data_IF_561647059189
#
_entry.id   IF_561647059189
#
_cell.length_a   1.000
_cell.length_b   1.000
_cell.length_c   1.000
_cell.angle_alpha   90.00
_cell.angle_beta   90.00
_cell.angle_gamma   90.00
#
_symmetry.space_group_name_H-M   'P 1'
#
loop_
_entity.id
_entity.type
_entity.pdbx_description
1 polymer ?
#
# COMPACT_ATOMS: atom_id res chain seq x y z
N UNK A 1 9.76 -37.81 -1.05
CA UNK A 1 9.54 -37.35 0.01
C UNK A 1 8.98 -36.14 0.11
N UNK A 2 7.54 -35.50 -0.65
CA UNK A 2 7.17 -34.06 -0.35
C UNK A 2 7.21 -33.90 1.18
N UNK A 3 7.70 -32.89 1.41
CA UNK A 3 7.56 -31.67 2.82
C UNK A 3 6.38 -31.06 1.92
N UNK A 4 5.17 -31.74 2.65
CA UNK A 4 4.21 -30.63 2.38
C UNK A 4 4.47 -29.26 2.82
N UNK A 5 4.67 -28.64 1.58
CA UNK A 5 5.09 -26.86 1.93
C UNK A 5 3.83 -26.40 2.61
N UNK A 6 4.51 -25.47 3.75
CA UNK A 6 4.00 -25.07 4.57
C UNK A 6 3.18 -23.74 3.98
N UNK A 7 1.84 -23.65 4.18
CA UNK A 7 1.08 -22.31 3.96
C UNK A 7 1.55 -21.50 4.35
N UNK A 8 1.99 -20.49 3.48
CA UNK A 8 2.50 -19.33 4.17
C UNK A 8 1.34 -18.36 4.66
N UNK A 9 1.82 -17.52 6.23
CA UNK A 9 1.20 -17.13 6.59
C UNK A 9 1.37 -15.36 6.92
N UNK A 10 0.32 -15.10 7.37
CA UNK A 10 0.91 -13.39 6.86
C UNK A 10 0.22 -12.29 8.52
N UNK A 11 0.88 -11.40 8.57
CA UNK A 11 0.51 -10.40 9.55
C UNK A 11 -0.53 -9.10 8.53
N UNK A 12 -1.55 -8.81 9.09
CA UNK A 12 -2.10 -7.45 7.94
C UNK A 12 -2.18 -6.03 9.08
N UNK A 13 -1.41 -5.38 8.71
CA UNK A 13 -1.35 -3.84 8.68
C UNK A 13 -2.23 -3.03 8.27
N UNK A 14 -3.24 -2.27 9.18
CA UNK A 14 -4.25 -1.18 8.74
C UNK A 14 -4.18 -0.49 10.11
N UNK A 15 -4.63 1.02 9.47
CA UNK A 15 -5.02 2.14 10.13
C UNK A 15 -6.21 2.69 10.36
N UNK A 16 -7.15 2.24 8.98
CA UNK A 16 -8.54 2.70 8.96
C UNK A 16 -9.75 1.95 8.75
N UNK A 17 -10.69 1.67 7.38
CA UNK A 17 -11.40 1.42 7.08
C UNK A 17 -11.06 0.17 7.48
N UNK A 18 -9.98 -0.47 6.99
CA UNK A 18 -9.77 -2.07 6.43
C UNK A 18 -10.16 -2.44 5.51
N UNK A 19 -10.66 -1.88 4.71
CA UNK A 19 -11.53 -2.35 3.02
C UNK A 19 -10.76 -3.35 2.36
N UNK A 20 -9.30 -3.03 2.06
CA UNK A 20 -8.15 -3.74 1.41
C UNK A 20 -8.42 -5.16 2.08
N UNK A 21 -7.99 -4.90 3.53
CA UNK A 21 -7.61 -5.87 4.88
C UNK A 21 -9.09 -6.92 4.48
N UNK A 22 -10.05 -6.37 4.39
CA UNK A 22 -11.28 -7.40 4.26
C UNK A 22 -11.55 -8.26 3.14
N UNK A 23 -11.13 -7.26 2.08
CA UNK A 23 -10.93 -8.20 0.52
C UNK A 23 -10.14 -9.45 0.47
N UNK A 24 -9.00 -9.07 1.21
CA UNK A 24 -7.91 -10.34 1.33
C UNK A 24 -7.82 -11.14 2.60
N UNK A 25 -9.16 -10.71 3.20
CA UNK A 25 -9.34 -11.80 4.66
C UNK A 25 -10.47 -12.53 3.99
N UNK A 26 -11.17 -12.65 2.52
CA UNK A 26 -12.15 -12.68 2.01
C UNK A 26 -11.62 -13.94 1.13
N UNK A 27 -10.86 -13.56 0.73
CA UNK A 27 -9.91 -14.13 -0.85
C UNK A 27 -9.26 -15.14 0.40
N UNK A 28 -8.54 -15.16 1.76
CA UNK A 28 -8.03 -15.66 2.18
C UNK A 28 -8.79 -16.86 3.02
N UNK A 29 -10.06 -16.85 2.85
CA UNK A 29 -10.64 -17.96 3.60
C UNK A 29 -11.47 -18.57 2.32
N UNK A 30 -10.98 -18.75 1.40
CA UNK A 30 -10.89 -19.48 0.26
C UNK A 30 -10.30 -20.79 0.33
N UNK A 31 -11.13 -22.00 -0.40
CA UNK A 31 -10.54 -23.70 0.17
C UNK A 31 -9.06 -23.82 -0.44
N UNK A 32 -9.05 -22.54 -1.55
CA UNK A 32 -7.29 -22.58 -2.17
C UNK A 32 -6.84 -21.50 -2.41
N UNK A 33 -6.85 -20.74 -1.07
CA UNK A 33 -5.93 -19.65 -0.60
C UNK A 33 -4.38 -20.31 -0.46
N UNK A 34 -3.43 -19.99 -0.97
CA UNK A 34 -2.04 -20.47 -1.09
C UNK A 34 -1.50 -19.40 0.00
N UNK A 35 -1.93 -18.58 0.94
CA UNK A 35 -1.70 -18.02 2.40
C UNK A 35 -2.52 -18.25 3.55
N UNK A 36 -2.40 -18.12 4.78
CA UNK A 36 -3.24 -17.30 5.87
C UNK A 36 -3.20 -16.40 6.61
N UNK A 37 -4.33 -15.82 7.07
CA UNK A 37 -3.88 -14.76 8.36
C UNK A 37 -3.43 -14.93 9.57
N UNK A 38 -2.06 -14.51 10.36
CA UNK A 38 -1.90 -14.83 11.20
C UNK A 38 -2.79 -14.12 12.44
N UNK A 39 -2.55 -12.82 12.24
CA UNK A 39 -2.99 -11.42 13.08
C UNK A 39 -3.06 -10.58 12.22
N UNK A 40 -3.64 -9.66 12.94
CA UNK A 40 -4.06 -8.11 12.34
C UNK A 40 -3.18 -7.11 13.48
N UNK A 41 -2.87 -5.83 13.00
CA UNK A 41 -1.53 -4.99 13.42
C UNK A 41 -3.11 -3.73 13.22
N UNK A 42 -2.92 -3.40 13.97
CA UNK A 42 -3.31 -1.52 13.80
C UNK A 42 -2.35 -0.66 14.75
N UNK A 43 -2.01 0.90 14.36
CA UNK A 43 -1.49 1.77 14.82
C UNK A 43 -1.97 2.81 15.54
N UNK A 44 -3.59 2.67 14.69
CA UNK A 44 -4.87 3.40 15.39
C UNK A 44 -6.15 2.86 16.26
N UNK A 45 -5.89 1.95 17.25
CA UNK A 45 -6.92 1.91 17.90
C UNK A 45 -8.34 1.91 17.82
N UNK A 46 -8.56 3.82 17.88
CA UNK A 46 -9.54 4.59 18.73
C UNK A 46 -10.22 4.48 17.20
N UNK A 47 -9.12 4.53 15.83
CA UNK A 47 -10.34 4.84 14.49
C UNK A 47 -10.07 3.89 13.79
N UNK A 48 -9.56 2.81 13.96
CA UNK A 48 -9.75 1.70 12.83
C UNK A 48 -10.65 1.18 13.16
N UNK A 49 -11.14 0.08 12.15
CA UNK A 49 -11.79 -1.29 11.61
C UNK A 49 -11.27 -2.09 12.21
N UNK A 50 -10.21 -2.24 12.72
CA UNK A 50 -9.04 -3.44 12.81
C UNK A 50 -9.69 -4.57 14.38
N UNK A 51 -10.55 -3.68 15.26
CA UNK A 51 -11.81 -4.50 16.42
C UNK A 51 -12.62 -5.24 15.36
N UNK A 52 -13.37 -4.59 15.02
CA UNK A 52 -14.53 -5.31 13.83
C UNK A 52 -13.90 -6.27 13.07
N UNK A 53 -12.91 -6.49 12.33
CA UNK A 53 -12.36 -7.02 11.61
C UNK A 53 -11.92 -8.31 12.16
N UNK A 54 -11.10 -8.14 13.11
CA UNK A 54 -10.88 -9.74 13.80
C UNK A 54 -11.40 -10.22 14.94
N UNK A 55 -12.96 -9.54 15.38
CA UNK A 55 -13.80 -10.28 15.59
C UNK A 55 -14.86 -10.83 14.70
N UNK A 56 -15.17 -10.33 13.04
CA UNK A 56 -15.26 -11.53 12.23
C UNK A 56 -14.82 -12.07 11.97
N UNK A 57 -13.27 -12.07 11.38
CA UNK A 57 -12.60 -13.29 11.11
C UNK A 57 -11.77 -14.49 11.73
N UNK A 58 -12.21 -14.03 13.06
CA UNK A 58 -11.65 -14.62 14.09
C UNK A 58 -10.55 -14.86 14.78
N UNK A 59 -9.82 -13.30 14.18
CA UNK A 59 -8.02 -12.84 14.02
C UNK A 59 -7.37 -12.54 15.35
N UNK A 60 -6.53 -12.90 15.87
CA UNK A 60 -5.90 -12.16 16.94
C UNK A 60 -5.22 -10.98 16.36
N UNK A 61 -5.58 -9.77 17.43
CA UNK A 61 -4.96 -8.58 16.52
C UNK A 61 -4.20 -8.10 18.06
N UNK A 62 -3.36 -7.12 17.52
CA UNK A 62 -2.46 -6.26 17.81
C UNK A 62 -2.93 -5.16 17.75
N UNK A 63 -3.07 -4.16 18.84
CA UNK A 63 -3.38 -2.91 18.71
C UNK A 63 -1.94 -2.40 19.18
N UNK A 64 -1.40 -1.18 18.89
CA UNK A 64 -0.10 -0.94 19.12
C UNK A 64 0.03 0.96 18.70
N UNK A 65 -1.25 1.52 19.37
CA UNK A 65 -1.02 3.32 19.08
C UNK A 65 0.05 3.94 18.93
N UNK A 66 0.26 4.41 17.83
CA UNK A 66 1.94 4.95 17.77
C UNK A 66 1.62 6.46 17.75
N UNK A 67 0.11 7.38 17.87
CA UNK A 67 0.26 8.33 18.54
C UNK A 67 0.35 8.40 20.54
N UNK A 68 -0.13 7.33 20.93
CA UNK A 68 0.04 7.50 22.52
C UNK A 68 1.24 6.73 22.73
N UNK A 69 1.95 6.09 21.44
CA UNK A 69 3.23 5.60 21.87
C UNK A 69 4.29 6.87 21.52
N UNK A 70 3.94 7.74 20.93
CA UNK A 70 4.62 9.34 20.56
C UNK A 70 4.70 10.28 21.46
N UNK A 71 3.50 10.26 22.62
CA UNK A 71 2.67 10.71 23.96
C UNK A 71 4.06 10.66 24.42
N UNK A 72 3.86 9.31 25.02
CA UNK A 72 4.68 8.78 26.23
C UNK A 72 5.76 8.97 26.17
N UNK A 73 6.43 9.35 24.46
CA UNK A 73 8.09 9.78 24.53
C UNK A 73 8.40 10.98 24.28
N UNK A 74 7.34 11.99 24.58
CA UNK A 74 7.59 13.61 24.28
C UNK A 74 7.36 14.09 23.13
N UNK A 75 6.51 13.23 22.54
CA UNK A 75 6.19 13.66 20.94
C UNK A 75 4.54 14.35 21.02
N UNK A 76 4.62 15.65 20.76
CA UNK A 76 2.98 16.03 20.85
C UNK A 76 2.44 15.80 19.35
N UNK A 77 2.68 15.15 18.27
CA UNK A 77 2.66 14.46 17.06
C UNK A 77 3.34 13.51 16.49
N UNK A 78 2.84 12.24 15.71
CA UNK A 78 2.89 11.51 14.90
C UNK A 78 4.31 11.78 13.64
N UNK A 79 5.94 11.95 13.74
CA UNK A 79 6.25 12.75 12.66
C UNK A 79 7.68 11.67 12.63
N UNK A 80 8.26 11.92 11.55
CA UNK A 80 9.75 11.27 10.84
C UNK A 80 10.84 12.44 10.60
N UNK A 81 10.08 14.30 10.91
CA UNK A 81 11.55 15.20 10.54
C UNK A 81 12.55 15.22 10.84
N UNK A 82 12.68 15.03 12.50
CA UNK A 82 14.08 14.92 12.77
C UNK A 82 14.78 13.47 13.84
N UNK A 83 15.96 13.71 13.57
CA UNK A 83 16.59 12.24 14.54
C UNK A 83 15.85 11.63 15.06
N UNK A 84 15.86 12.32 16.31
CA UNK A 84 14.95 11.79 17.44
C UNK A 84 13.34 11.36 16.97
N UNK A 85 12.91 11.59 15.96
CA UNK A 85 11.18 11.36 15.62
C UNK A 85 11.69 9.95 15.40
N UNK A 86 12.79 9.96 14.42
CA UNK A 86 13.26 8.72 14.10
C UNK A 86 13.81 7.44 15.10
N UNK A 87 14.25 8.37 15.49
CA UNK A 87 14.74 6.95 16.82
C UNK A 87 13.03 6.73 17.47
N UNK A 88 12.46 7.38 18.33
CA UNK A 88 10.58 7.27 18.61
C UNK A 88 10.14 5.65 18.16
N UNK A 89 9.95 6.15 16.11
CA UNK A 89 9.94 5.25 15.22
C UNK A 89 10.49 3.90 15.17
N UNK A 90 11.86 4.20 15.45
CA UNK A 90 12.51 2.67 16.02
C UNK A 90 11.77 1.83 16.62
N UNK A 91 12.34 2.45 18.44
CA UNK A 91 11.59 1.92 19.22
C UNK A 91 10.54 2.07 19.17
N UNK A 92 8.98 2.19 18.87
CA UNK A 92 8.28 1.73 18.24
C UNK A 92 7.80 0.99 17.56
N UNK A 93 8.50 0.36 16.34
CA UNK A 93 8.81 -0.30 15.24
C UNK A 93 10.15 -2.07 16.32
N UNK A 94 10.42 -1.66 17.03
CA UNK A 94 11.47 -2.88 17.54
C UNK A 94 9.87 -3.17 18.87
N UNK A 95 9.07 -2.78 19.54
CA UNK A 95 8.31 -3.08 20.10
C UNK A 95 6.94 -4.41 19.65
N UNK A 96 6.65 -3.49 18.36
CA UNK A 96 5.84 -4.23 17.30
C UNK A 96 6.36 -5.20 16.59
N UNK A 97 8.01 -5.60 16.65
CA UNK A 97 8.70 -7.13 16.43
C UNK A 97 8.20 -7.87 17.44
N UNK A 98 8.72 -7.29 18.96
CA UNK A 98 7.92 -8.12 20.11
C UNK A 98 7.24 -8.82 19.88
N UNK A 99 5.99 -8.22 19.78
CA UNK A 99 4.64 -8.86 19.87
C UNK A 99 4.13 -9.48 18.66
N UNK A 100 4.42 -9.37 17.69
CA UNK A 100 4.63 -10.06 16.50
C UNK A 100 5.53 -11.98 17.17
N UNK A 101 5.98 -11.45 17.63
CA UNK A 101 6.86 -13.41 17.55
C UNK A 101 5.89 -13.94 18.42
N UNK A 102 5.15 -13.75 18.59
CA UNK A 102 3.61 -14.94 19.45
C UNK A 102 3.49 -15.46 18.01
N UNK A 103 3.23 -15.01 16.75
CA UNK A 103 2.47 -15.64 15.72
C UNK A 103 3.28 -15.96 14.52
N UNK A 104 3.28 -16.98 14.03
CA UNK A 104 3.44 -17.81 12.64
C UNK A 104 3.70 -16.49 11.31
N UNK A 105 4.55 -15.83 11.94
CA UNK A 105 4.20 -14.38 10.63
C UNK A 105 5.69 -14.80 9.03
N UNK A 106 5.46 -15.51 8.04
CA UNK A 106 6.35 -15.62 7.26
C UNK A 106 6.50 -14.48 6.33
N UNK A 107 5.07 -13.17 6.42
CA UNK A 107 5.26 -12.23 5.64
C UNK A 107 4.43 -10.78 5.74
N UNK A 108 4.68 -9.87 5.45
CA UNK A 108 4.10 -8.62 5.79
C UNK A 108 2.62 -8.38 4.75
N UNK A 109 1.94 -7.73 5.15
CA UNK A 109 0.36 -7.01 4.05
C UNK A 109 0.02 -5.75 4.71
N UNK A 110 0.42 -4.81 4.49
CA UNK A 110 0.06 -3.60 4.60
C UNK A 110 -1.21 -2.84 3.34
N UNK A 111 -2.28 -3.11 4.65
CA UNK A 111 -3.72 -3.25 3.70
C UNK A 111 -4.08 -1.98 4.36
N UNK A 112 -3.88 -0.54 3.48
CA UNK A 112 -3.93 0.68 3.87
C UNK A 112 -3.18 1.20 5.01
N UNK A 113 -2.29 0.44 5.67
CA UNK A 113 -1.01 1.02 7.08
C UNK A 113 -0.36 2.62 6.34
N UNK A 114 -0.85 3.60 7.41
CA UNK A 114 -0.56 4.85 7.22
C UNK A 114 0.62 5.50 7.61
N UNK A 115 1.48 4.19 8.70
CA UNK A 115 2.25 4.32 9.80
C UNK A 115 4.01 3.87 8.77
N UNK A 116 4.50 4.55 8.59
CA UNK A 116 5.71 4.72 7.78
C UNK A 116 6.88 3.85 8.80
N UNK A 117 7.25 2.28 8.80
CA UNK A 117 7.80 1.84 9.80
C UNK A 117 8.82 0.81 9.58
N UNK A 118 9.72 0.44 10.05
CA UNK A 118 10.73 -0.29 9.14
C UNK A 118 10.67 -2.05 10.05
N UNK A 119 9.57 -2.17 10.01
CA UNK A 119 8.75 -3.73 10.31
C UNK A 119 9.38 -4.47 8.63
N UNK A 120 9.45 -3.53 7.62
CA UNK A 120 9.96 -4.03 6.53
C UNK A 120 11.12 -4.79 6.66
N UNK A 121 12.37 -4.14 7.43
CA UNK A 121 13.69 -4.80 7.27
C UNK A 121 13.09 -5.98 7.93
N UNK A 122 12.35 -6.59 8.15
CA UNK A 122 12.59 -7.77 8.86
C UNK A 122 11.63 -8.81 8.14
N UNK A 123 10.48 -8.50 7.46
CA UNK A 123 9.50 -8.99 6.74
C UNK A 123 9.42 -8.69 5.35
N UNK A 124 9.13 -9.50 4.01
CA UNK A 124 8.66 -8.88 3.03
C UNK A 124 7.32 -8.42 3.45
N UNK A 125 6.84 -6.94 2.88
CA UNK A 125 6.14 -6.64 3.42
C UNK A 125 5.13 -6.26 2.05
N UNK A 126 3.79 -6.32 1.32
CA UNK A 126 3.16 -6.12 0.12
C UNK A 126 2.27 -4.84 0.43
N UNK A 127 2.60 -3.82 -0.24
CA UNK A 127 1.92 -3.10 0.21
C UNK A 127 1.10 -2.48 -1.20
N UNK A 128 -0.24 -1.90 -1.18
CA UNK A 128 -0.77 -1.11 -2.70
C UNK A 128 -0.81 0.23 -2.59
N UNK A 129 -0.52 0.70 -3.65
CA UNK A 129 -0.44 2.14 -3.63
C UNK A 129 -1.76 2.60 -4.58
N UNK A 130 -2.24 3.86 -4.56
CA UNK A 130 -3.27 4.12 -5.83
C UNK A 130 -2.45 5.46 -7.00
N UNK A 131 -1.69 4.80 -7.21
CA UNK A 131 -1.18 5.06 -8.51
C UNK A 131 -0.16 4.18 -9.30
N UNK A 132 0.39 4.38 -10.94
CA UNK A 132 0.96 3.37 -11.52
C UNK A 132 2.52 3.83 -11.23
N UNK A 133 3.12 3.04 -10.37
CA UNK A 133 4.69 3.21 -10.03
C UNK A 133 5.40 2.34 -11.54
N UNK A 134 4.87 1.96 -12.28
CA UNK A 134 5.60 1.96 -13.25
C UNK A 134 6.32 3.03 -14.18
N UNK A 135 5.20 3.65 -14.28
CA UNK A 135 5.63 5.28 -15.39
C UNK A 135 6.65 6.30 -14.16
N UNK A 136 7.52 6.33 -14.97
CA UNK A 136 8.79 6.83 -14.71
C UNK A 136 9.43 8.00 -15.54
N UNK A 137 9.58 9.19 -14.86
CA UNK A 137 10.28 10.41 -15.68
C UNK A 137 11.67 10.21 -15.06
N UNK A 138 12.60 10.94 -15.61
CA UNK A 138 14.18 11.33 -15.60
C UNK A 138 14.20 10.07 -14.20
N UNK A 139 13.79 8.70 -14.19
CA UNK A 139 14.04 7.81 -13.49
C UNK A 139 13.35 7.93 -11.85
N UNK A 140 12.20 8.36 -11.95
CA UNK A 140 11.55 8.87 -10.83
C UNK A 140 10.21 8.72 -11.15
N UNK A 141 9.55 7.47 -10.34
CA UNK A 141 8.32 7.07 -10.30
C UNK A 141 6.93 8.57 -10.02
N UNK A 142 6.92 9.01 -10.96
CA UNK A 142 5.78 10.45 -11.15
C UNK A 142 4.56 10.47 -10.22
N UNK A 143 4.23 8.81 -10.11
CA UNK A 143 2.91 8.49 -8.88
C UNK A 143 3.38 8.24 -8.04
N UNK A 144 4.42 8.23 -7.68
CA UNK A 144 4.54 8.00 -5.79
C UNK A 144 3.86 8.94 -5.01
N UNK A 145 3.87 8.70 -3.56
CA UNK A 145 3.89 9.51 -2.36
C UNK A 145 2.10 9.36 -2.36
N UNK A 146 2.03 10.39 -0.97
CA UNK A 146 0.59 9.99 -0.41
C UNK A 146 -0.77 10.58 -0.82
N UNK A 147 -2.42 9.92 -0.69
CA UNK A 147 -3.39 10.27 -0.39
C UNK A 147 -3.71 10.26 -1.40
N UNK A 148 -4.39 11.80 -2.16
CA UNK A 148 -4.47 12.10 -3.26
C UNK A 148 -3.83 12.22 -4.54
N UNK A 149 -2.32 12.56 -4.50
CA UNK A 149 -1.27 13.31 -4.50
C UNK A 149 -0.79 12.77 -6.27
N UNK A 150 -0.86 11.44 -6.43
CA UNK A 150 -0.98 10.33 -7.84
C UNK A 150 -2.23 10.72 -8.52
N UNK A 151 -3.44 10.57 -7.80
CA UNK A 151 -4.28 11.45 -8.85
C UNK A 151 -4.47 12.47 -9.39
N UNK A 152 -4.09 13.47 -8.34
CA UNK A 152 -4.06 14.60 -8.88
C UNK A 152 -3.50 14.72 -9.97
N UNK A 153 -1.85 14.84 -9.94
CA UNK A 153 -0.76 14.32 -11.19
C UNK A 153 -1.30 14.17 -12.50
N UNK A 154 -1.98 12.53 -12.16
CA UNK A 154 -2.47 12.29 -13.26
C UNK A 154 -3.54 13.05 -13.78
N UNK A 155 -4.72 13.65 -13.49
CA UNK A 155 -5.67 14.75 -13.66
C UNK A 155 -4.71 15.65 -14.04
N UNK A 156 -3.56 16.63 -13.93
CA UNK A 156 -3.01 17.67 -14.28
C UNK A 156 -2.40 17.35 -15.53
N UNK A 157 -1.79 16.23 -15.48
CA UNK A 157 -0.80 15.53 -16.50
C UNK A 157 -1.93 15.55 -17.81
N UNK A 158 -3.53 15.37 -17.61
CA UNK A 158 -4.13 14.95 -19.02
C UNK A 158 -4.24 13.45 -18.70
N UNK A 159 -4.23 12.56 -18.26
CA UNK A 159 -3.93 11.25 -18.45
C UNK A 159 -5.66 10.99 -18.53
N UNK A 160 -6.13 9.52 -19.30
CA UNK A 160 -7.24 9.26 -19.14
C UNK A 160 -7.65 8.29 -18.08
N UNK A 161 -6.80 7.92 -17.61
CA UNK A 161 -6.74 6.75 -16.49
C UNK A 161 -6.02 6.91 -15.40
N UNK A 162 -6.51 5.76 -13.84
CA UNK A 162 -5.24 5.35 -13.43
C UNK A 162 -5.17 4.51 -13.09
N UNK A 163 -4.02 3.62 -12.78
CA UNK A 163 -3.50 2.04 -11.85
C UNK A 163 -3.19 1.99 -9.98
N UNK A 164 -3.82 1.25 -10.14
CA UNK A 164 -3.47 0.63 -8.62
C UNK A 164 -2.06 -0.08 -8.42
N UNK A 165 -0.78 -0.18 -8.00
CA UNK A 165 0.02 -0.82 -8.05
C UNK A 165 0.42 -1.70 -7.06
N UNK A 166 0.97 -3.10 -6.72
CA UNK A 166 1.51 -3.42 -5.67
C UNK A 166 3.15 -3.92 -5.62
N UNK A 167 3.53 -3.69 -4.77
CA UNK A 167 5.03 -3.39 -4.53
C UNK A 167 5.41 -4.11 -3.40
N UNK A 168 6.63 -4.71 -2.84
CA UNK A 168 7.36 -5.22 -2.10
C UNK A 168 7.48 -3.51 -1.51
N UNK A 169 7.23 -3.42 -0.68
CA UNK A 169 7.68 -2.21 0.33
C UNK A 169 8.75 -2.20 1.24
N UNK A 170 9.61 -1.08 0.84
CA UNK A 170 11.32 -0.57 1.34
C UNK A 170 11.39 -0.11 3.00
N UNK A 171 12.28 -0.16 3.74
CA UNK A 171 12.29 0.33 4.74
C UNK A 171 12.66 1.73 4.82
N UNK A 172 12.43 3.04 5.56
CA UNK A 172 11.92 4.20 5.88
C UNK A 172 13.35 4.55 5.90
N UNK A 173 14.09 5.43 5.05
CA UNK A 173 15.94 6.11 5.09
C UNK A 173 15.48 7.42 5.59
N UNK A 174 16.70 8.11 6.42
CA UNK A 174 16.89 9.43 6.70
C UNK A 174 17.00 10.73 4.97
N UNK A 175 16.89 9.46 4.25
CA UNK A 175 17.03 10.66 2.56
C UNK A 175 16.39 9.72 1.54
N UNK A 176 15.11 10.40 1.22
CA UNK A 176 13.91 9.91 -0.03
C UNK A 176 13.59 9.04 -0.18
N UNK A 177 14.36 7.96 0.54
CA UNK A 177 13.80 6.22 -0.14
C UNK A 177 12.43 5.92 0.34
N UNK A 178 11.32 6.53 -0.21
CA UNK A 178 10.23 5.81 0.82
C UNK A 178 9.67 4.37 0.60
N UNK A 179 8.61 3.89 0.98
CA UNK A 179 7.87 2.40 1.51
C UNK A 179 7.74 2.31 -0.66
N UNK A 180 7.31 3.74 -1.13
CA UNK A 180 6.72 3.41 -2.54
C UNK A 180 7.83 3.06 -3.89
N UNK A 181 9.07 2.76 -3.39
CA UNK A 181 10.00 2.50 -4.47
C UNK A 181 10.86 1.16 -4.56
N UNK A 182 10.48 -0.12 -3.78
CA UNK A 182 10.71 -1.53 -3.95
C UNK A 182 9.88 -2.12 -4.97
N UNK A 183 10.13 -2.97 -5.77
CA UNK A 183 9.65 -3.55 -7.15
C UNK A 183 8.37 -3.44 -7.47
N UNK A 184 7.73 -3.24 -8.26
CA UNK A 184 6.40 -3.05 -8.68
C UNK A 184 6.86 -4.92 -9.15
N UNK A 185 5.25 -5.35 -8.15
CA UNK A 185 5.08 -6.89 -7.89
C UNK A 185 3.57 -6.82 -9.32
N UNK A 186 2.85 -6.17 -9.67
CA UNK A 186 1.74 -5.88 -10.31
C UNK A 186 1.28 -4.47 -10.19
N UNK A 187 0.12 -4.17 -11.47
CA UNK A 187 -0.41 -3.50 -11.72
C UNK A 187 -2.27 -3.84 -12.12
N UNK A 188 -2.83 -2.97 -11.63
CA UNK A 188 -4.40 -3.17 -12.05
C UNK A 188 -4.80 -2.96 -13.29
N UNK A 189 -5.96 -3.24 -13.88
CA UNK A 189 -6.39 -2.77 -15.48
C UNK A 189 -6.62 -0.97 -15.18
N UNK A 190 -6.47 -0.32 -16.31
CA UNK A 190 -6.43 1.47 -16.11
C UNK A 190 -8.00 2.00 -15.91
N UNK A 191 -8.20 2.02 -15.09
CA UNK A 191 -9.24 2.79 -14.43
C UNK A 191 -9.47 4.30 -14.63
N UNK A 192 -10.72 4.53 -15.73
CA UNK A 192 -10.86 5.68 -16.77
C UNK A 192 -11.33 6.49 -15.17
N UNK A 193 -10.61 8.11 -15.70
CA UNK A 193 -10.99 9.18 -14.92
C UNK A 193 -12.47 9.84 -15.43
N UNK A 194 -12.61 10.33 -14.42
CA UNK A 194 -14.00 10.87 -13.99
C UNK A 194 -13.66 12.06 -13.54
N UNK A 195 -14.00 12.95 -14.58
CA UNK A 195 -13.61 14.48 -14.74
C UNK A 195 -14.61 15.32 -14.10
N UNK A 196 -16.58 14.70 -13.95
CA UNK A 196 -17.24 15.34 -13.76
C UNK A 196 -17.59 16.17 -14.59
N UNK A 197 -17.22 16.08 -15.94
CA UNK A 197 -17.32 17.13 -16.93
C UNK A 197 -16.61 18.27 -17.15
N UNK A 198 -15.59 18.75 -15.99
CA UNK A 198 -14.31 19.54 -15.75
C UNK A 198 -13.58 19.27 -16.75
N UNK A 199 -13.11 20.20 -17.13
CA UNK A 199 -11.62 20.93 -18.04
C UNK A 199 -10.26 20.21 -17.23
N UNK A 200 -9.51 19.84 -17.86
CA UNK A 200 -7.96 19.79 -17.29
C UNK A 200 -7.65 21.24 -17.31
N UNK A 201 -8.06 21.90 -18.72
CA UNK A 201 -7.65 23.31 -17.91
C UNK A 201 -7.92 24.09 -16.70
N UNK A 202 -9.48 23.99 -16.52
CA UNK A 202 -9.78 24.29 -14.92
C UNK A 202 -9.01 24.06 -14.00
N UNK A 203 -8.92 22.55 -14.21
CA UNK A 203 -8.25 21.92 -13.33
C UNK A 203 -6.80 22.54 -12.56
N UNK A 204 -5.74 22.44 -14.02
CA UNK A 204 -4.68 23.27 -13.84
C UNK A 204 -5.03 24.38 -13.14
N UNK A 205 -5.98 25.94 -13.51
CA UNK A 205 -5.98 27.04 -12.88
C UNK A 205 -6.12 26.42 -11.61
N UNK A 206 -7.12 26.12 -11.17
CA UNK A 206 -7.69 25.53 -9.66
C UNK A 206 -6.32 25.39 -8.82
N UNK A 207 -5.26 24.74 -9.50
CA UNK A 207 -4.00 24.14 -8.96
C UNK A 207 -3.10 25.20 -8.64
N UNK A 208 -3.03 26.13 -9.77
CA UNK A 208 -2.55 27.38 -9.87
C UNK A 208 -2.79 28.26 -8.66
N UNK A 209 -4.04 28.35 -8.17
CA UNK A 209 -4.47 29.19 -6.70
C UNK A 209 -4.23 29.07 -5.88
N UNK A 210 -3.43 27.50 -5.62
CA UNK A 210 -2.90 26.47 -4.32
C UNK A 210 -1.47 27.66 -4.15
N UNK A 211 -0.60 28.13 -4.80
CA UNK A 211 0.46 28.89 -4.29
C UNK A 211 0.70 29.42 -2.93
N UNK A 212 1.42 28.97 -2.33
CA UNK A 212 1.49 29.49 -0.95
C UNK A 212 0.33 29.14 0.08
N UNK A 213 -0.33 27.90 -0.25
CA UNK A 213 -1.30 27.28 0.46
C UNK A 213 -1.04 26.15 1.47
N UNK A 214 -1.15 25.76 2.42
CA UNK A 214 -0.87 24.34 2.85
C UNK A 214 -1.70 23.62 2.87
N UNK A 215 -1.47 22.12 2.57
CA UNK A 215 -2.71 20.81 1.92
C UNK A 215 -4.24 21.13 2.72
N UNK A 216 -4.00 21.52 3.62
CA UNK A 216 -5.81 21.79 4.45
C UNK A 216 -6.57 22.80 3.84
N UNK A 217 -5.56 24.01 3.44
CA UNK A 217 -6.47 24.66 2.95
C UNK A 217 -7.06 24.94 1.37
N UNK A 218 -6.40 23.80 0.67
CA UNK A 218 -7.48 22.81 -0.54
C UNK A 218 -7.96 22.32 -0.58
N UNK A 219 -8.03 21.64 0.81
CA UNK A 219 -8.67 19.96 0.44
C UNK A 219 -9.92 19.88 0.48
N UNK A 220 -10.95 21.09 -0.04
CA UNK A 220 -12.20 21.38 -0.84
C UNK A 220 -12.25 21.98 -2.16
N UNK A 221 -11.10 21.75 -2.82
CA UNK A 221 -11.06 22.34 -4.12
C UNK A 221 -11.80 21.70 -4.92
N UNK A 222 -12.02 21.92 -5.96
CA UNK A 222 -12.63 20.94 -7.19
C UNK A 222 -11.16 19.83 -7.66
N UNK A 223 -10.16 19.90 -7.63
CA UNK A 223 -9.52 19.38 -7.82
C UNK A 223 -9.14 18.23 -7.23
N UNK A 224 -9.20 18.46 -5.70
CA UNK A 224 -8.39 17.99 -4.52
C UNK A 224 -9.85 16.92 -4.41
N UNK A 225 -11.14 17.20 -4.59
CA UNK A 225 -13.09 16.76 -4.32
C UNK A 225 -12.72 15.76 -5.70
N UNK A 226 -12.13 15.92 -6.87
CA UNK A 226 -12.17 15.44 -7.62
C UNK A 226 -11.50 14.15 -7.88
N UNK A 227 -10.04 14.27 -7.40
CA UNK A 227 -9.13 13.05 -6.72
C UNK A 227 -9.48 12.18 -5.82
N UNK A 228 -9.92 12.53 -5.06
CA UNK A 228 -10.91 12.03 -3.66
C UNK A 228 -11.69 11.04 -4.35
N UNK A 229 -12.64 11.39 -5.35
CA UNK A 229 -13.85 10.56 -5.86
C UNK A 229 -12.73 9.43 -6.39
N UNK A 230 -12.16 9.59 -7.50
CA UNK A 230 -11.31 8.95 -8.39
C UNK A 230 -10.51 7.59 -7.56
N UNK A 231 -9.89 8.17 -6.33
CA UNK A 231 -8.94 7.63 -5.69
C UNK A 231 -10.39 6.33 -5.10
N UNK A 232 -11.34 6.78 -4.57
CA UNK A 232 -12.43 5.70 -4.28
C UNK A 232 -12.68 4.93 -5.07
N UNK A 233 -13.39 5.57 -6.70
CA UNK A 233 -13.20 4.51 -7.35
C UNK A 233 -12.29 3.65 -7.35
N UNK A 234 -11.01 4.10 -7.53
CA UNK A 234 -9.94 3.11 -7.88
C UNK A 234 -9.52 1.99 -6.62
N UNK A 235 -10.23 2.60 -5.53
CA UNK A 235 -9.90 1.22 -4.86
C UNK A 235 -10.96 0.11 -5.28
N UNK A 236 -11.93 0.28 -5.70
CA UNK A 236 -13.16 -0.71 -6.51
C UNK A 236 -12.11 -1.60 -7.00
N UNK A 237 -12.24 -0.79 -7.70
CA UNK A 237 -11.31 -1.20 -9.72
C UNK A 237 -9.96 -1.57 -9.86
N UNK A 238 -9.45 -1.23 -8.78
CA UNK A 238 -7.77 -1.26 -8.70
C UNK A 238 -7.42 -1.97 -7.85
N UNK A 239 -7.36 -1.55 -6.65
CA UNK A 239 -6.35 -2.45 -5.04
C UNK A 239 -7.62 -3.26 -4.60
N UNK A 240 -9.24 -3.54 -4.79
CA UNK A 240 -9.75 -4.57 -4.56
C UNK A 240 -9.62 -6.28 -5.35
N UNK A 241 -8.59 -5.71 -6.75
CA UNK A 241 -8.62 -6.69 -7.27
C UNK A 241 -7.47 -7.31 -7.54
N UNK A 242 -6.46 -6.05 -7.80
CA UNK A 242 -4.88 -6.31 -7.81
C UNK A 242 -4.22 -7.02 -6.70
N UNK A 243 -4.59 -6.74 -5.64
CA UNK A 243 -4.10 -6.60 -4.28
C UNK A 243 -4.02 -8.01 -3.76
N UNK A 244 -5.35 -8.47 -3.48
CA UNK A 244 -5.37 -10.21 -3.26
C UNK A 244 -4.46 -10.74 -4.57
N UNK A 245 -4.39 -10.55 -5.35
CA UNK A 245 -4.32 -11.40 -6.18
C UNK A 245 -2.74 -11.58 -6.48
N UNK A 246 -2.10 -10.72 -6.40
CA UNK A 246 -0.61 -10.19 -6.06
C UNK A 246 -0.39 -11.24 -4.80
N UNK A 247 -1.13 -11.03 -3.77
CA UNK A 247 -0.81 -12.07 -2.49
C UNK A 247 -1.21 -13.39 -2.49
N UNK A 248 -1.76 -13.29 -3.44
CA UNK A 248 -2.07 -15.04 -4.24
C UNK A 248 -0.72 -15.38 -4.60
N UNK A 249 -0.56 -15.11 -5.78
CA UNK A 249 0.91 -15.19 -6.46
C UNK A 249 2.39 -15.23 -5.82
N UNK A 250 2.23 -14.06 -4.76
CA UNK A 250 3.39 -14.14 -4.01
C UNK A 250 3.63 -15.33 -2.97
N UNK A 251 2.28 -15.42 -2.55
CA UNK A 251 2.29 -16.74 -1.44
C UNK A 251 2.59 -18.13 -2.09
N UNK A 252 2.13 -18.01 -3.50
CA UNK A 252 2.32 -19.15 -3.82
C UNK A 252 3.89 -19.37 -4.85
N UNK A 253 4.88 -18.33 -4.29
CA UNK A 253 5.86 -18.28 -5.05
C UNK A 253 6.67 -18.23 -6.15
N UNK A 254 5.67 -17.48 -6.63
CA UNK A 254 5.57 -16.81 -8.45
C UNK A 254 6.43 -16.02 -8.80
N UNK A 255 6.91 -14.99 -7.73
CA UNK A 255 7.71 -13.93 -7.61
C UNK A 255 8.86 -14.83 -7.50
N UNK A 256 10.36 -13.98 -7.84
CA UNK A 256 11.55 -14.07 -7.27
C UNK A 256 12.37 -12.87 -7.74
N UNK A 257 13.49 -12.34 -7.58
CA UNK A 257 14.30 -11.60 -7.52
C UNK A 257 16.12 -11.51 -7.62
N UNK A 258 16.73 -11.70 -8.48
CA UNK A 258 17.96 -11.74 -9.15
C UNK A 258 18.67 -10.66 -9.26
N UNK A 259 19.23 -10.20 -9.06
CA UNK A 259 20.79 -9.31 -9.43
C UNK A 259 19.44 -8.09 -9.69
N UNK A 260 18.48 -7.50 -8.67
CA UNK A 260 17.84 -6.30 -9.10
C UNK A 260 16.24 -6.55 -10.31
N UNK A 261 16.48 -7.42 -11.03
CA UNK A 261 15.68 -8.40 -11.65
C UNK A 261 14.52 -8.72 -10.96
N UNK A 262 12.97 -8.54 -11.58
CA UNK A 262 12.03 -9.23 -10.82
C UNK A 262 11.69 -9.71 -11.78
N UNK A 263 11.38 -11.68 -11.09
CA UNK A 263 11.46 -12.35 -11.95
C UNK A 263 9.84 -12.46 -11.43
N UNK A 264 9.08 -13.32 -12.45
CA UNK A 264 7.53 -13.96 -13.25
C UNK A 264 7.55 -15.21 -13.53
N UNK A 265 7.14 -16.14 -12.65
CA UNK A 265 7.34 -17.87 -13.69
C UNK A 265 8.15 -17.79 -14.10
N UNK A 266 9.71 -17.67 -13.47
CA UNK A 266 11.05 -17.27 -13.88
C UNK A 266 11.20 -16.62 -15.01
N UNK A 267 10.19 -15.79 -15.49
CA UNK A 267 10.63 -14.78 -16.55
C UNK A 267 10.63 -13.17 -16.14
N UNK A 268 11.67 -12.54 -16.91
CA UNK A 268 11.81 -11.62 -16.65
C UNK A 268 11.03 -10.64 -16.79
N UNK A 269 10.59 -9.69 -15.87
CA UNK A 269 9.36 -8.71 -15.87
C UNK A 269 9.75 -7.57 -15.31
N UNK A 270 9.45 -6.26 -15.63
CA UNK A 270 8.96 -5.17 -15.42
C UNK A 270 8.10 -5.18 -14.36
N UNK A 271 6.69 -5.48 -14.50
CA UNK A 271 5.86 -6.21 -13.32
C UNK A 271 5.06 -7.17 -13.90
N UNK A 272 3.69 -7.08 -13.46
CA UNK A 272 2.58 -8.18 -13.83
C UNK A 272 1.20 -6.93 -13.91
N UNK A 273 0.38 -6.94 -15.15
CA UNK A 273 -0.45 -6.72 -14.99
C UNK A 273 -1.93 -7.95 -14.70
N UNK A 274 -2.71 -7.48 -13.82
CA UNK A 274 -3.64 -7.99 -13.46
C UNK A 274 -5.29 -7.62 -13.89
N UNK A 275 -5.26 -8.34 -15.16
CA UNK A 275 -6.68 -7.83 -15.47
C UNK A 275 -7.66 -8.41 -14.87
N UNK A 276 -9.11 -6.88 -14.47
CA UNK A 276 -10.28 -7.34 -13.71
C UNK A 276 -10.36 -8.82 -14.09
N UNK A 277 -10.73 -9.46 -15.82
CA UNK A 277 -11.02 -10.42 -15.89
C UNK A 277 -9.93 -11.10 -16.59
N UNK A 278 -9.56 -11.99 -16.26
CA UNK A 278 -8.82 -13.11 -16.90
C UNK A 278 -7.18 -13.56 -16.02
N UNK A 279 -6.36 -13.96 -17.03
CA UNK A 279 -5.21 -14.51 -16.23
C UNK A 279 -4.13 -13.24 -15.94
N UNK A 280 -3.40 -13.06 -14.88
CA UNK A 280 -2.08 -12.21 -15.08
C UNK A 280 -1.45 -12.41 -16.61
N UNK A 281 -0.90 -10.83 -16.51
CA UNK A 281 0.07 -11.01 -17.66
C UNK A 281 1.30 -10.18 -17.52
N UNK A 282 2.50 -10.78 -17.61
CA UNK A 282 4.00 -10.10 -17.31
C UNK A 282 4.22 -9.36 -18.44
N UNK A 283 4.57 -8.42 -18.08
CA UNK A 283 5.32 -6.81 -18.51
C UNK A 283 6.47 -6.83 -18.76
N UNK A 284 7.41 -6.77 -19.88
CA UNK A 284 8.35 -7.35 -20.38
C UNK A 284 9.56 -6.10 -19.75
N UNK A 285 10.51 -6.46 -19.58
CA UNK A 285 11.49 -5.51 -19.47
C UNK A 285 11.79 -3.99 -20.50
N UNK A 286 11.20 -2.91 -20.38
CA UNK A 286 11.75 -2.27 -20.75
C UNK A 286 12.89 -1.44 -21.04
#
# INVERSE_FOLDING_TARGET
MNSSEKIPSAALFLSGSGTNAEKLLLDADSPDSPWRPAVLVTDRPETSEARKLAARFRLPLIEHDISAFCRKHGRSRVSLATEEDLRVREKWTAELREKLQAFPVDFGILAGFMTLCNITNDLFCLNVHPGDLTVQENGKRIFAGLHRGPTERAILRGDSAIRSSVILAGPVGMKGSGMDEGPVLGISDPMPLDLRGMTVSFLKETAARRAGKAPGEYAQDALAQLAIHNVERLKEAGDWIVFPRVVRDFASGLFSMEDGILYYRDQPVSSVLYPKDGAPQPLPLT
#
